data_IF_533020186347
#
_entry.id   IF_533020186347
#
_cell.length_a   1.000
_cell.length_b   1.000
_cell.length_c   1.000
_cell.angle_alpha   90.00
_cell.angle_beta   90.00
_cell.angle_gamma   90.00
#
_symmetry.space_group_name_H-M   'P 1'
#
loop_
_entity.id
_entity.type
_entity.pdbx_description
1 polymer ?
#
# COMPACT_ATOMS: atom_id res chain seq x y z
N UNK A 1 -11.13 -6.40 13.25
CA UNK A 1 -11.22 -6.70 12.47
C UNK A 1 -10.14 -7.37 12.08
N UNK A 2 -9.19 -7.28 12.51
CA UNK A 2 -7.75 -8.49 12.76
C UNK A 2 -8.24 -10.05 12.90
N UNK A 3 -9.04 -10.03 13.87
CA UNK A 3 -9.82 -11.33 13.80
C UNK A 3 -10.33 -11.88 12.57
N UNK A 4 -11.58 -11.10 12.20
CA UNK A 4 -12.41 -11.57 11.05
C UNK A 4 -10.98 -11.68 9.87
N UNK A 5 -10.17 -10.75 9.52
CA UNK A 5 -9.40 -11.32 8.34
C UNK A 5 -8.45 -12.46 8.50
N UNK A 6 -8.30 -12.99 9.99
CA UNK A 6 -7.42 -14.35 9.96
C UNK A 6 -8.20 -15.02 9.98
N UNK A 7 -9.72 -14.84 10.28
CA UNK A 7 -10.42 -16.23 9.99
C UNK A 7 -10.67 -15.99 8.55
N UNK A 8 -10.88 -15.52 7.67
CA UNK A 8 -11.09 -15.21 6.28
C UNK A 8 -9.83 -15.68 5.59
N UNK A 9 -8.83 -15.76 5.89
CA UNK A 9 -7.58 -16.08 5.42
C UNK A 9 -7.48 -17.76 6.21
N UNK A 10 -8.11 -18.12 7.25
CA UNK A 10 -8.02 -19.67 7.32
C UNK A 10 -8.73 -20.45 6.65
N UNK A 11 -10.16 -19.76 6.03
CA UNK A 11 -11.23 -20.17 5.65
C UNK A 11 -10.88 -20.18 4.00
N UNK A 12 -9.53 -19.62 3.37
CA UNK A 12 -9.42 -19.33 2.24
C UNK A 12 -8.01 -20.83 2.04
N UNK A 13 -7.75 -21.49 2.72
CA UNK A 13 -6.49 -22.62 3.66
C UNK A 13 -5.25 -21.44 2.95
N UNK A 14 -5.12 -20.09 3.76
CA UNK A 14 -3.86 -19.33 3.82
C UNK A 14 -3.46 -19.21 4.98
N UNK A 15 -2.35 -19.69 5.81
CA UNK A 15 -1.84 -20.36 7.27
C UNK A 15 -1.36 -17.94 7.60
N UNK A 16 -2.60 -17.88 8.55
CA UNK A 16 -2.26 -16.41 9.03
C UNK A 16 -0.93 -16.56 9.78
N UNK A 17 -0.17 -17.00 10.32
CA UNK A 17 1.39 -16.96 11.05
C UNK A 17 1.96 -16.33 10.13
N UNK A 18 1.69 -16.43 8.72
CA UNK A 18 3.06 -15.73 7.72
C UNK A 18 2.50 -14.36 7.25
N UNK A 19 1.34 -13.86 7.98
CA UNK A 19 0.89 -12.61 7.38
C UNK A 19 0.74 -11.42 8.96
N UNK A 20 1.55 -10.47 8.34
CA UNK A 20 1.49 -9.34 9.63
C UNK A 20 0.44 -8.76 9.43
N UNK A 21 -0.35 -8.39 10.60
CA UNK A 21 -1.26 -7.46 10.40
C UNK A 21 -0.65 -5.95 10.95
N UNK A 22 -1.08 -4.91 10.66
CA UNK A 22 -0.65 -3.52 11.17
C UNK A 22 -2.24 -2.47 10.97
N UNK A 23 -2.29 -1.69 11.83
CA UNK A 23 -3.42 -0.98 11.67
C UNK A 23 -2.95 0.62 11.39
N UNK A 24 -3.50 0.49 9.92
CA UNK A 24 -3.51 2.10 9.43
C UNK A 24 -4.64 2.55 9.19
N UNK A 25 -5.46 3.68 9.60
CA UNK A 25 -6.47 4.76 9.40
C UNK A 25 -6.69 5.03 8.33
N UNK A 26 -7.60 4.74 7.49
CA UNK A 26 -8.08 5.00 6.19
C UNK A 26 -9.54 5.53 5.77
N UNK A 27 -9.62 6.45 4.82
CA UNK A 27 -11.36 7.44 4.47
C UNK A 27 -12.04 6.25 3.76
N UNK A 28 -11.32 5.24 2.86
CA UNK A 28 -11.74 3.94 2.02
C UNK A 28 -11.25 3.01 1.77
N UNK A 29 -11.32 2.33 1.00
CA UNK A 29 -11.42 0.89 1.16
C UNK A 29 -10.48 0.70 -0.39
N UNK A 30 -9.93 1.49 -1.27
CA UNK A 30 -9.43 1.39 -2.04
C UNK A 30 -7.96 1.40 -2.33
N UNK A 31 -8.02 0.17 -1.59
CA UNK A 31 -5.78 -0.16 -1.44
C UNK A 31 -5.56 -0.65 -2.97
N UNK A 32 -6.04 -0.88 -3.71
CA UNK A 32 -5.34 -0.88 -5.23
C UNK A 32 -5.02 0.56 -5.54
N UNK A 33 -5.46 1.66 -5.56
CA UNK A 33 -5.15 2.62 -5.68
C UNK A 33 -4.38 3.60 -4.61
N UNK A 34 -4.74 3.33 -3.51
CA UNK A 34 -3.46 4.34 -2.54
C UNK A 34 -2.75 3.55 -2.12
N UNK A 35 -2.46 2.24 -1.99
CA UNK A 35 -1.66 1.32 -1.79
C UNK A 35 -0.08 1.47 -1.73
N UNK A 36 1.18 1.25 -1.15
CA UNK A 36 2.82 1.44 -2.18
C UNK A 36 2.79 0.83 -2.94
N UNK A 37 3.57 1.33 -4.00
CA UNK A 37 4.11 0.44 -4.81
C UNK A 37 5.83 -0.31 -4.50
N UNK A 38 5.89 -1.09 -4.56
CA UNK A 38 7.20 -1.65 -4.13
C UNK A 38 7.97 -1.90 -5.36
N UNK A 39 9.91 -1.13 -5.54
CA UNK A 39 10.51 -1.43 -6.33
C UNK A 39 11.34 -2.76 -5.44
N UNK A 40 11.80 -3.75 -6.20
CA UNK A 40 13.06 -4.29 -6.21
C UNK A 40 13.95 -4.79 -6.87
N UNK A 41 15.10 -3.85 -6.36
CA UNK A 41 16.73 -4.65 -6.97
C UNK A 41 17.28 -5.35 -6.08
N UNK A 42 17.44 -6.58 -6.11
CA UNK A 42 18.55 -7.17 -5.48
C UNK A 42 19.95 -6.86 -5.86
N UNK A 43 20.65 -6.06 -6.52
CA UNK A 43 21.63 -5.47 -6.82
C UNK A 43 22.13 -4.63 -5.99
N UNK A 44 21.10 -3.40 -5.92
CA UNK A 44 21.28 -2.50 -5.12
C UNK A 44 22.21 -2.47 -3.82
N UNK A 45 22.39 -1.25 -3.32
CA UNK A 45 22.77 -1.31 -1.79
C UNK A 45 21.32 -1.16 -0.95
N UNK A 46 20.56 -0.77 -1.81
CA UNK A 46 19.07 -0.44 -1.23
C UNK A 46 18.33 -1.37 -2.09
N UNK A 47 17.90 -2.34 -1.71
CA UNK A 47 17.68 -3.46 -2.50
C UNK A 47 15.80 -3.15 -2.55
N UNK A 48 15.52 -2.79 -1.99
CA UNK A 48 13.54 -2.66 -1.94
C UNK A 48 13.38 -1.49 -1.83
N UNK A 49 12.76 -0.47 -2.29
CA UNK A 49 12.15 1.45 -2.01
C UNK A 49 10.27 1.20 -2.24
N UNK A 50 9.86 1.87 -1.67
CA UNK A 50 8.48 2.37 -2.02
C UNK A 50 8.60 3.58 -3.14
N UNK A 51 7.66 2.95 -4.08
CA UNK A 51 7.11 4.64 -4.77
C UNK A 51 5.87 4.81 -4.29
N UNK A 52 5.66 6.25 -3.59
CA UNK A 52 4.81 6.94 -3.07
C UNK A 52 3.89 7.59 -4.51
N UNK A 53 2.87 7.26 -4.99
CA UNK A 53 2.07 7.64 -6.24
C UNK A 53 1.06 8.63 -5.55
N UNK A 54 0.95 10.08 -5.63
CA UNK A 54 0.47 10.76 -4.93
C UNK A 54 -1.59 10.10 -4.93
N UNK A 55 -1.95 10.33 -4.45
CA UNK A 55 -4.05 9.69 -4.87
C UNK A 55 -4.75 11.00 -4.34
N UNK A 56 -5.37 11.41 -4.97
CA UNK A 56 -6.48 12.58 -4.77
C UNK A 56 -8.10 12.01 -4.88
N UNK A 57 -8.46 10.73 -5.01
CA UNK A 57 -9.73 10.20 -4.99
C UNK A 57 -10.35 9.85 -6.61
N UNK A 58 -9.90 10.22 -7.20
CA UNK A 58 -9.86 10.14 -8.99
C UNK A 58 -10.18 11.73 -9.35
N UNK A 59 -9.20 12.61 -8.61
CA UNK A 59 -9.60 14.38 -8.92
C UNK A 59 -11.01 14.60 -7.96
N UNK A 60 -10.63 14.41 -6.77
CA UNK A 60 -11.71 14.97 -6.05
C UNK A 60 -12.94 14.87 -5.69
N UNK A 61 -13.00 12.94 -6.41
CA UNK A 61 -14.28 12.58 -6.38
C UNK A 61 -14.85 12.16 -5.40
N UNK A 62 -14.68 11.68 -4.06
CA UNK A 62 -15.17 11.04 -3.05
C UNK A 62 -14.04 11.15 -1.89
N UNK A 63 -14.01 12.83 -1.28
CA UNK A 63 -13.55 13.28 -0.61
C UNK A 63 -13.97 13.17 1.04
N UNK A 64 -13.25 13.10 2.39
CA UNK A 64 -11.80 12.93 2.13
C UNK A 64 -10.75 11.67 1.68
N UNK A 65 -9.63 12.26 1.20
CA UNK A 65 -8.28 11.17 1.26
C UNK A 65 -7.38 11.30 1.72
N UNK A 66 -7.42 11.98 2.60
CA UNK A 66 -5.66 12.83 3.43
C UNK A 66 -5.14 11.78 4.11
N UNK A 67 -6.20 10.67 4.60
CA UNK A 67 -5.92 9.33 5.41
C UNK A 67 -5.08 7.76 4.20
N UNK A 68 -5.84 7.91 3.17
CA UNK A 68 -5.63 7.46 2.18
C UNK A 68 -3.99 7.70 1.66
N UNK A 69 -3.67 8.84 1.25
CA UNK A 69 -2.61 9.41 0.65
C UNK A 69 -1.79 9.03 0.95
N UNK A 70 -1.71 8.70 2.75
CA UNK A 70 -0.47 8.96 3.35
C UNK A 70 -0.25 7.12 3.52
N UNK A 71 -0.67 6.26 3.42
CA UNK A 71 -0.69 5.10 3.36
C UNK A 71 0.72 4.33 2.88
N UNK A 72 1.30 4.78 1.64
CA UNK A 72 2.90 4.67 1.51
C UNK A 72 3.83 5.26 2.33
N UNK A 73 3.52 6.49 2.97
CA UNK A 73 4.70 6.96 3.63
C UNK A 73 4.77 6.15 4.93
N UNK A 74 3.42 5.69 5.49
CA UNK A 74 3.76 4.99 7.30
C UNK A 74 3.62 3.61 6.80
N UNK A 75 3.25 2.71 5.66
CA UNK A 75 3.72 1.68 5.43
C UNK A 75 5.55 1.77 5.19
N UNK A 76 6.61 2.93 4.83
CA UNK A 76 7.36 2.60 4.25
C UNK A 76 8.38 2.60 5.76
N UNK A 77 7.96 3.39 6.72
CA UNK A 77 8.03 4.07 8.17
C UNK A 77 8.04 2.73 8.67
N UNK A 78 7.38 1.83 8.92
CA UNK A 78 7.12 0.89 9.25
C UNK A 78 7.80 -0.63 9.20
N UNK A 79 8.81 -0.37 8.17
CA UNK A 79 9.64 -1.31 7.77
C UNK A 79 10.66 -0.48 7.48
N UNK A 80 11.13 0.73 7.80
CA UNK A 80 12.57 1.16 7.47
C UNK A 80 12.60 1.19 5.81
N UNK A 81 12.19 1.66 5.16
CA UNK A 81 12.31 1.98 3.85
C UNK A 81 12.14 3.09 3.10
N UNK A 82 13.35 3.55 2.18
CA UNK A 82 13.49 4.60 1.54
C UNK A 82 11.66 4.88 0.80
N UNK A 83 11.52 5.92 0.54
CA UNK A 83 10.54 6.30 -0.40
C UNK A 83 10.71 7.30 -1.80
N UNK A 84 10.53 7.34 -2.77
CA UNK A 84 10.32 8.05 -4.00
C UNK A 84 9.19 8.54 -4.15
N UNK A 85 9.03 9.40 -4.05
CA UNK A 85 7.48 10.14 -4.74
C UNK A 85 7.62 11.55 -5.67
N UNK A 86 7.41 10.62 -6.65
CA UNK A 86 6.93 10.86 -8.24
C UNK A 86 6.63 12.53 -8.26
N UNK A 87 5.59 12.40 -7.30
CA UNK A 87 5.00 13.98 -7.42
C UNK A 87 3.89 14.02 -8.84
N UNK A 88 3.25 13.03 -8.81
CA UNK A 88 1.93 13.09 -9.74
C UNK A 88 1.15 11.77 -9.56
N UNK A 89 0.03 11.77 -9.79
CA UNK A 89 -1.14 11.56 -9.26
C UNK A 89 -1.14 10.38 -10.57
N UNK A 90 -1.23 8.78 -9.43
CA UNK A 90 -1.26 7.11 -10.23
C UNK A 90 -1.91 6.72 -10.08
N UNK A 91 -3.38 6.01 -11.00
CA UNK A 91 -4.32 5.42 -10.22
C UNK A 91 -4.55 4.07 -10.84
N UNK A 92 -4.29 3.04 -9.71
CA UNK A 92 -4.02 1.65 -9.58
C UNK A 92 -4.49 0.80 -11.09
N UNK A 93 -5.34 1.05 -11.46
CA UNK A 93 -5.85 0.81 -13.30
C UNK A 93 -4.92 1.06 -14.33
N UNK A 94 -3.77 1.94 -13.87
CA UNK A 94 -2.72 2.49 -15.04
C UNK A 94 -1.53 1.82 -14.80
N UNK A 95 -1.39 0.47 -13.65
CA UNK A 95 0.12 0.11 -13.09
C UNK A 95 -0.42 -1.03 -13.47
N UNK A 96 0.89 -1.75 -13.89
CA UNK A 96 0.97 -3.51 -14.31
C UNK A 96 2.52 -3.57 -13.17
N UNK A 97 2.20 -4.66 -12.64
CA UNK A 97 3.35 -5.55 -11.98
C UNK A 97 3.79 -6.68 -12.36
N UNK A 98 5.48 -6.79 -12.99
CA UNK A 98 5.82 -8.21 -13.17
C UNK A 98 6.08 -8.92 -12.44
N UNK A 99 5.87 -8.94 -10.36
CA UNK A 99 6.50 -9.93 -9.65
C UNK A 99 7.36 -9.33 -8.70
#
# INVERSE_FOLDING_TARGET
MQKFASQTLETAGVDPSGVEFFYNPTNDAWCRDHGPAFLINPGAPQPKVIVDWGYNAWGNKYPPFDLDDVIPTRIANHFNLPVYEPGIVMEGGSVEFNG
#
